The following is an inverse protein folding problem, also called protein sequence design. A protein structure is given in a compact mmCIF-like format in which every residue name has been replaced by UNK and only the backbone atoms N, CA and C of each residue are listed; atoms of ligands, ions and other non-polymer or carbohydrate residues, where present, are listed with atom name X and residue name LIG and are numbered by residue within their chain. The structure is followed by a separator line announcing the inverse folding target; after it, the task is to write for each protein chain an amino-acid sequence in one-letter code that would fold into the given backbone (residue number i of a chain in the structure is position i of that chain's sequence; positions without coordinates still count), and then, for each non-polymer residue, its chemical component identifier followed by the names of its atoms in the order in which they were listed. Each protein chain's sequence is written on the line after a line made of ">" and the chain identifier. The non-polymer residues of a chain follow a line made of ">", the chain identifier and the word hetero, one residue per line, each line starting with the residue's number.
data_IF_567526749401
#
_entry.id   IF_567526749401
#
_cell.length_a   1.000
_cell.length_b   1.000
_cell.length_c   1.000
_cell.angle_alpha   90.00
_cell.angle_beta   90.00
_cell.angle_gamma   90.00
#
_symmetry.space_group_name_H-M   'P 1'
#
loop_
_entity.id
_entity.type
_entity.pdbx_description
1 polymer ?
#
# COMPACT_ATOMS: atom_id res chain seq x y z
N UNK A 1 -18.80 3.67 -19.88
CA UNK A 1 -18.44 2.55 -18.61
C UNK A 1 -19.36 1.73 -17.89
N UNK A 2 -19.29 0.20 -18.12
CA UNK A 2 -19.72 -0.85 -18.07
C UNK A 2 -19.11 -0.99 -16.22
N UNK A 3 -20.83 -1.63 -15.95
CA UNK A 3 -20.66 -1.97 -14.32
C UNK A 3 -20.00 -3.43 -13.70
N UNK A 4 -19.40 -4.05 -14.51
CA UNK A 4 -19.29 -5.39 -14.58
C UNK A 4 -18.07 -5.68 -13.92
N UNK A 5 -16.93 -4.45 -13.47
CA UNK A 5 -15.54 -4.49 -12.88
C UNK A 5 -15.94 -4.47 -11.22
N UNK A 6 -17.23 -4.38 -10.79
CA UNK A 6 -17.50 -4.27 -9.25
C UNK A 6 -17.79 -6.04 -8.97
N UNK A 7 -18.45 -6.75 -9.50
CA UNK A 7 -18.97 -7.97 -8.51
C UNK A 7 -17.36 -9.21 -9.00
N UNK A 8 -16.49 -9.24 -9.32
CA UNK A 8 -15.40 -10.10 -9.05
C UNK A 8 -14.57 -10.03 -7.66
N UNK A 9 -15.29 -10.82 -6.52
CA UNK A 9 -14.92 -10.81 -5.50
C UNK A 9 -14.17 -12.26 -5.22
N UNK A 10 -12.90 -12.37 -5.37
CA UNK A 10 -12.44 -13.14 -5.13
C UNK A 10 -13.04 -14.31 -3.92
N UNK A 11 -13.12 -15.32 -4.51
CA UNK A 11 -13.57 -16.51 -3.50
C UNK A 11 -12.81 -17.04 -3.09
N UNK A 12 -12.47 -17.39 -1.73
CA UNK A 12 -11.65 -18.31 -0.87
C UNK A 12 -10.28 -17.15 0.20
N UNK A 13 -11.43 -16.02 0.75
CA UNK A 13 -10.54 -15.29 1.55
C UNK A 13 -10.84 -15.36 2.92
N UNK A 14 -9.77 -16.69 3.51
CA UNK A 14 -10.40 -16.95 5.05
C UNK A 14 -10.74 -15.97 5.91
N UNK A 15 -11.77 -16.15 6.83
CA UNK A 15 -12.54 -15.38 7.73
C UNK A 15 -11.48 -14.67 8.52
N UNK A 16 -10.45 -15.39 8.85
CA UNK A 16 -8.82 -14.94 9.68
C UNK A 16 -8.53 -13.25 9.28
N UNK A 17 -8.33 -13.43 7.61
CA UNK A 17 -8.06 -12.78 6.86
C UNK A 17 -8.62 -11.25 6.56
N UNK A 18 -9.95 -12.09 6.65
CA UNK A 18 -11.52 -10.59 6.39
C UNK A 18 -11.21 -9.92 7.91
N UNK A 19 -10.96 -10.37 9.16
CA UNK A 19 -11.14 -9.65 10.13
C UNK A 19 -9.81 -8.76 10.14
N UNK A 20 -8.77 -9.05 10.37
CA UNK A 20 -7.17 -9.05 9.78
C UNK A 20 -7.76 -7.19 8.74
N UNK A 21 -8.24 -7.98 7.92
CA UNK A 21 -8.01 -6.64 6.56
C UNK A 21 -9.15 -5.99 7.03
N UNK A 22 -10.26 -5.56 7.86
CA UNK A 22 -10.71 -4.66 8.39
C UNK A 22 -9.99 -4.14 9.66
N UNK A 23 -9.31 -4.88 10.48
CA UNK A 23 -8.30 -4.08 11.55
C UNK A 23 -7.77 -3.22 10.34
N UNK A 24 -6.91 -3.78 9.52
CA UNK A 24 -5.71 -3.36 8.69
C UNK A 24 -6.48 -1.86 8.44
N UNK A 25 -7.63 -1.63 7.79
CA UNK A 25 -8.58 -0.39 7.32
C UNK A 25 -8.93 0.60 8.56
N UNK A 26 -9.35 -0.25 9.66
CA UNK A 26 -9.42 1.04 10.77
C UNK A 26 -8.17 1.49 11.33
N UNK A 27 -6.99 0.70 11.36
CA UNK A 27 -5.64 1.19 11.46
C UNK A 27 -5.20 2.58 10.57
N UNK A 28 -5.47 2.24 9.38
CA UNK A 28 -4.92 2.14 8.02
C UNK A 28 -5.57 4.20 8.45
N UNK A 29 -7.09 4.37 8.65
CA UNK A 29 -7.27 5.33 8.90
C UNK A 29 -7.25 6.27 10.10
N UNK A 30 -6.47 5.60 10.79
CA UNK A 30 -6.06 6.46 11.92
C UNK A 30 -5.21 7.16 11.75
N UNK A 31 -3.77 6.20 11.02
CA UNK A 31 -2.54 6.61 10.56
C UNK A 31 -2.62 7.91 9.61
N UNK A 32 -4.14 7.65 8.80
CA UNK A 32 -4.11 8.56 7.58
C UNK A 32 -4.24 9.85 7.94
N UNK A 33 -4.79 9.77 9.29
CA UNK A 33 -5.02 11.88 9.98
C UNK A 33 -3.37 12.11 10.73
N UNK A 34 -2.46 11.31 10.55
CA UNK A 34 -1.49 11.47 11.00
C UNK A 34 -0.57 13.24 10.55
N UNK A 35 0.09 13.53 11.02
CA UNK A 35 1.13 14.35 10.07
C UNK A 35 2.25 13.79 9.52
N UNK A 36 2.62 13.67 8.14
CA UNK A 36 3.39 13.06 7.06
C UNK A 36 4.83 12.64 7.91
N UNK A 37 5.45 13.59 8.79
CA UNK A 37 6.96 12.94 9.93
C UNK A 37 6.59 11.87 10.61
N UNK A 38 5.29 12.03 11.41
CA UNK A 38 4.67 11.01 12.52
C UNK A 38 4.52 9.88 11.58
N UNK A 39 3.43 10.00 10.60
CA UNK A 39 2.90 8.93 9.38
C UNK A 39 4.78 8.08 9.44
N UNK A 40 5.23 8.66 8.68
CA UNK A 40 6.58 8.39 8.28
C UNK A 40 7.70 7.08 9.29
N UNK A 41 7.88 8.04 10.43
CA UNK A 41 8.41 7.45 11.56
C UNK A 41 7.77 6.32 12.34
N UNK A 42 6.30 6.31 12.29
CA UNK A 42 5.85 4.91 12.56
C UNK A 42 5.37 4.08 11.71
N UNK A 43 5.40 4.28 10.11
CA UNK A 43 5.36 3.17 9.34
C UNK A 43 6.56 2.29 9.32
N UNK A 44 8.15 3.44 9.29
CA UNK A 44 9.24 3.07 9.63
C UNK A 44 9.68 1.75 10.61
N UNK A 45 8.99 2.50 11.73
CA UNK A 45 9.60 1.37 12.75
C UNK A 45 8.37 -0.27 12.78
N UNK A 46 7.10 -0.01 12.04
CA UNK A 46 6.47 -1.27 11.93
C UNK A 46 7.08 -2.09 10.77
N UNK A 47 7.29 -1.69 9.98
CA UNK A 47 8.46 -2.31 8.90
C UNK A 47 9.16 -3.24 8.97
N UNK A 48 10.19 -2.91 9.90
CA UNK A 48 11.03 -3.43 10.81
C UNK A 48 10.72 -4.82 11.30
N UNK A 49 11.83 -6.05 10.80
CA UNK A 49 11.90 -7.46 11.44
C UNK A 49 10.41 -8.37 10.35
N UNK A 50 10.07 -6.85 9.16
CA UNK A 50 9.28 -7.78 8.35
C UNK A 50 10.56 -8.05 7.10
N UNK A 51 10.08 -9.42 6.71
CA UNK A 51 10.32 -10.19 5.31
C UNK A 51 10.23 -9.05 4.26
N UNK A 52 10.75 -8.97 2.89
CA UNK A 52 10.16 -8.15 2.17
C UNK A 52 9.22 -9.08 1.29
N UNK A 53 7.86 -8.36 0.88
CA UNK A 53 6.54 -8.90 0.19
C UNK A 53 6.68 -8.98 -1.09
N UNK A 54 6.48 -10.52 -1.41
CA UNK A 54 6.39 -10.81 -3.13
C UNK A 54 5.37 -9.60 -3.72
N UNK A 55 4.65 -9.87 -5.14
CA UNK A 55 4.10 -9.47 -5.66
C UNK A 55 2.85 -9.87 -5.34
N UNK A 56 2.30 -10.85 -5.52
CA UNK A 56 0.71 -12.08 -4.90
C UNK A 56 0.56 -11.77 -3.82
N UNK A 57 1.74 -11.75 -2.77
CA UNK A 57 1.50 -11.49 -1.13
C UNK A 57 0.89 -9.72 -1.15
N UNK A 58 1.70 -8.97 -1.50
CA UNK A 58 1.05 -8.01 -1.85
C UNK A 58 0.14 -7.64 -2.79
N UNK A 59 -0.40 -7.96 -3.58
CA UNK A 59 -2.17 -8.12 -4.39
C UNK A 59 -3.01 -8.63 -3.75
N UNK A 60 -2.75 -9.95 -3.10
CA UNK A 60 -4.03 -10.68 -2.18
C UNK A 60 -4.06 -9.88 -1.16
N UNK A 61 -3.17 -8.97 -0.74
CA UNK A 61 -3.56 -7.86 0.72
C UNK A 61 -4.22 -6.78 -0.12
N UNK A 62 -3.73 -6.58 -1.04
CA UNK A 62 -4.60 -5.10 -1.70
C UNK A 62 -6.31 -5.63 -1.82
N UNK A 63 -6.36 -6.66 -2.47
CA UNK A 63 -7.68 -7.04 -2.71
C UNK A 63 -8.36 -7.57 -1.23
N UNK A 64 -7.97 -7.93 -0.62
CA UNK A 64 -8.70 -8.41 0.90
C UNK A 64 -8.87 -7.26 1.41
N UNK A 65 -7.93 -6.20 1.46
CA UNK A 65 -9.07 -4.61 1.61
C UNK A 65 -10.00 -4.06 1.01
N UNK A 66 -9.23 -4.20 -0.20
CA UNK A 66 -11.33 -3.24 -1.11
C UNK A 66 -12.15 -4.47 -0.96
N UNK A 67 -12.17 -5.99 -0.99
CA UNK A 67 -12.95 -6.39 -0.45
C UNK A 67 -14.14 -6.14 1.14
N UNK A 68 -13.45 -5.02 1.77
CA UNK A 68 -13.62 -5.23 3.53
C UNK A 68 -14.01 -3.56 3.32
N UNK A 69 -13.39 -2.62 2.51
CA UNK A 69 -14.05 -1.48 2.52
C UNK A 69 -13.94 -0.90 1.49
N UNK A 70 -15.81 -0.27 1.44
CA UNK A 70 -15.76 0.81 0.00
C UNK A 70 -15.37 2.12 0.05
N UNK A 71 -14.96 2.78 0.88
CA UNK A 71 -13.81 3.92 0.96
C UNK A 71 -12.18 3.70 0.65
N UNK A 72 -12.20 2.46 0.51
CA UNK A 72 -10.67 2.32 -0.01
C UNK A 72 -10.63 1.99 -1.64
N UNK A 73 -12.17 1.84 -2.56
CA UNK A 73 -12.53 1.49 -3.81
C UNK A 73 -12.31 2.84 -4.07
N UNK A 74 -12.44 4.19 -3.77
CA UNK A 74 -12.61 5.64 -4.10
C UNK A 74 -11.22 6.08 -4.35
N UNK A 75 -11.54 7.10 -5.72
CA UNK A 75 -10.51 7.98 -6.09
C UNK A 75 -9.59 8.66 -4.92
N UNK A 76 -10.34 8.81 -3.91
CA UNK A 76 -9.71 9.69 -2.86
C UNK A 76 -9.15 9.07 -1.62
N UNK A 77 -9.20 7.06 -2.09
CA UNK A 77 -8.97 6.45 -1.02
C UNK A 77 -7.61 5.40 -1.14
N UNK A 78 -6.51 6.38 -1.97
CA UNK A 78 -5.24 5.80 -2.23
C UNK A 78 -4.29 5.16 -1.11
N UNK A 79 -4.40 6.92 -0.05
CA UNK A 79 -3.58 6.93 1.57
C UNK A 79 -3.87 5.50 2.02
N UNK A 80 -5.46 5.95 2.31
CA UNK A 80 -6.03 4.71 3.42
C UNK A 80 -5.73 3.00 2.62
N UNK A 81 -5.78 3.22 1.66
CA UNK A 81 -5.79 1.55 0.94
C UNK A 81 -4.08 1.36 0.99
N UNK A 82 -3.22 1.98 0.18
CA UNK A 82 -1.90 1.62 0.60
C UNK A 82 -1.68 1.56 2.17
N UNK A 83 -1.99 1.77 2.65
CA UNK A 83 -1.50 1.77 4.36
C UNK A 83 -2.40 0.86 4.52
N UNK A 84 -3.19 0.23 4.67
CA UNK A 84 -4.09 -1.02 4.96
C UNK A 84 -3.10 -1.98 3.87
N UNK A 85 -3.23 -1.79 3.15
CA UNK A 85 -2.26 -3.04 2.22
C UNK A 85 -1.01 -3.23 2.67
N UNK A 86 -0.34 -2.43 3.29
CA UNK A 86 1.07 -2.64 3.88
C UNK A 86 1.09 -3.05 5.32
N UNK A 87 -0.25 -2.74 6.09
CA UNK A 87 -0.26 -2.81 7.64
C UNK A 87 -0.88 -4.26 7.16
N UNK A 88 -1.63 -5.17 6.67
CA UNK A 88 -2.15 -6.36 6.37
C UNK A 88 -0.82 -7.08 5.66
N UNK A 89 0.07 -7.09 4.62
CA UNK A 89 1.20 -7.70 4.64
C UNK A 89 2.26 -8.07 6.05
N UNK A 90 1.93 -6.56 6.89
CA UNK A 90 2.74 -6.90 8.06
C UNK A 90 2.12 -8.02 9.12
N UNK A 91 1.21 -7.76 9.17
CA UNK A 91 0.54 -8.73 9.66
C UNK A 91 0.57 -10.38 9.02
N UNK A 92 0.79 -10.53 8.14
CA UNK A 92 0.98 -11.82 7.29
C UNK A 92 3.14 -11.93 7.89
N UNK A 93 3.79 -10.98 8.21
CA UNK A 93 5.03 -11.59 8.33
C UNK A 93 5.56 -10.59 6.86
N UNK A 94 5.40 -10.33 6.04
CA UNK A 94 6.14 -9.77 4.95
C UNK A 94 5.47 -7.96 4.85
N UNK A 95 6.85 -7.17 4.27
CA UNK A 95 6.53 -5.55 3.92
C UNK A 95 6.69 -5.23 2.74
N UNK A 96 5.43 -4.86 1.85
CA UNK A 96 6.20 -4.04 0.43
C UNK A 96 6.86 -2.55 0.74
N UNK A 97 7.34 -2.60 0.04
CA UNK A 97 7.92 -0.95 -0.22
C UNK A 97 6.68 0.10 -0.06
N UNK A 98 6.25 0.51 0.88
CA UNK A 98 4.96 1.52 1.11
C UNK A 98 5.32 3.01 0.08
N UNK A 99 4.82 3.46 -0.56
CA UNK A 99 5.20 4.87 -1.20
C UNK A 99 4.42 5.86 -1.73
N UNK A 100 4.67 7.15 -1.39
CA UNK A 100 3.93 8.49 -1.73
C UNK A 100 4.84 9.07 -2.31
N UNK A 101 4.28 9.32 -3.44
CA UNK A 101 4.31 10.54 -4.84
C UNK A 101 3.16 11.90 -5.71
N UNK A 102 3.71 11.83 -5.96
CA UNK A 102 2.62 13.00 -7.31
C UNK A 102 2.80 12.21 -8.69
N UNK A 103 1.50 12.56 -9.35
CA UNK A 103 1.58 12.22 -10.85
C UNK A 103 2.37 13.34 -11.65
N UNK A 104 3.15 13.11 -12.45
CA UNK A 104 4.03 13.84 -13.50
C UNK A 104 3.22 14.10 -14.58
N UNK A 105 2.11 13.51 -14.62
CA UNK A 105 1.12 14.17 -15.32
C UNK A 105 -0.30 14.43 -15.15
N UNK A 106 -0.73 15.32 -15.59
CA UNK A 106 -2.33 15.94 -15.50
C UNK A 106 -2.99 14.32 -15.88
N UNK A 107 -4.41 14.48 -14.81
CA UNK A 107 -4.37 15.38 -13.18
C UNK A 107 -3.40 15.18 -12.42
N UNK A 108 -2.55 16.12 -12.31
CA UNK A 108 -1.66 16.22 -10.96
C UNK A 108 -2.39 16.22 -9.53
N UNK A 109 -1.55 15.49 -9.09
CA UNK A 109 -2.25 15.08 -7.09
C UNK A 109 -0.99 14.01 -6.76
N UNK A 110 -1.85 14.67 -5.63
CA UNK A 110 -0.45 13.17 -4.48
C UNK A 110 -1.16 11.86 -4.66
N UNK A 111 -0.25 10.90 -4.57
CA UNK A 111 -0.75 9.67 -4.66
C UNK A 111 0.34 8.44 -3.67
N UNK A 112 -0.64 7.55 -3.35
CA UNK A 112 -0.19 6.73 -2.67
C UNK A 112 -0.40 5.02 -2.94
N UNK A 113 0.76 4.30 -2.77
CA UNK A 113 0.65 3.14 -3.36
C UNK A 113 1.40 2.22 -2.64
N UNK A 114 1.48 0.74 -2.95
CA UNK A 114 2.92 0.12 -2.18
C UNK A 114 3.13 -1.16 -3.75
N UNK A 115 4.69 -1.20 -3.64
CA UNK A 115 5.67 -1.76 -4.36
C UNK A 115 5.84 -3.02 -3.84
N UNK A 116 6.20 -4.22 -4.54
CA UNK A 116 6.44 -5.09 -4.38
C UNK A 116 7.66 -6.13 -5.86
N UNK A 117 8.61 -6.24 -5.28
CA UNK A 117 9.71 -6.69 -6.45
C UNK A 117 9.69 -5.64 -7.59
N UNK A 118 9.99 -4.82 -7.09
CA UNK A 118 10.17 -3.71 -8.36
C UNK A 118 8.63 -2.89 -8.87
N UNK A 119 7.43 -3.48 -9.07
CA UNK A 119 6.89 -3.52 -9.19
C UNK A 119 5.29 -2.86 -8.36
N UNK A 120 4.62 -1.74 -9.01
CA UNK A 120 3.46 -1.27 -8.54
C UNK A 120 2.50 -2.21 -8.34
N UNK A 121 1.98 -2.31 -7.40
CA UNK A 121 1.01 -3.58 -7.14
C UNK A 121 -0.82 -3.23 -7.26
N UNK A 122 -1.09 -3.68 -8.28
CA UNK A 122 -2.66 -3.16 -8.70
C UNK A 122 -2.86 -1.63 -9.16
N UNK A 123 -1.70 -1.55 -9.81
CA UNK A 123 -2.08 0.09 -10.04
C UNK A 123 -1.23 -0.33 -11.78
N UNK A 124 -2.06 0.44 -12.86
CA UNK A 124 -1.64 0.50 -14.13
C UNK A 124 -1.18 1.85 -14.87
N UNK A 125 -0.48 2.05 -13.85
CA UNK A 125 0.63 3.45 -14.17
C UNK A 125 1.58 3.07 -14.86
N UNK A 126 1.94 4.07 -16.23
CA UNK A 126 3.03 3.56 -17.03
C UNK A 126 4.38 3.80 -16.10
N UNK A 127 5.13 3.41 -16.28
CA UNK A 127 6.66 3.62 -15.85
C UNK A 127 6.85 5.47 -15.83
N UNK A 128 7.21 6.13 -14.90
CA UNK A 128 7.55 7.48 -14.99
C UNK A 128 6.54 8.31 -14.80
N UNK A 129 5.03 7.80 -14.72
CA UNK A 129 3.86 8.72 -14.38
C UNK A 129 3.64 8.70 -12.48
N UNK A 130 4.97 8.49 -12.03
CA UNK A 130 4.30 8.69 -10.51
C UNK A 130 5.96 8.83 -10.27
N UNK A 131 6.03 10.33 -9.68
CA UNK A 131 7.48 10.64 -8.94
C UNK A 131 7.38 10.23 -7.39
N UNK A 132 8.03 9.18 -7.01
CA UNK A 132 8.42 8.93 -5.11
C UNK A 132 9.00 10.12 -4.46
N UNK A 133 8.18 10.23 -3.82
CA UNK A 133 8.67 11.74 -2.81
C UNK A 133 8.77 11.21 -1.30
N UNK A 134 8.16 9.78 -0.84
CA UNK A 134 8.28 8.84 0.05
C UNK A 134 8.62 7.44 0.10
N UNK A 135 9.37 7.05 0.89
CA UNK A 135 9.03 5.63 0.74
C UNK A 135 9.84 5.04 1.60
N UNK A 136 9.11 3.95 2.11
CA UNK A 136 9.00 3.21 3.80
C UNK A 136 9.68 1.26 2.97
N UNK A 137 10.91 0.60 3.00
CA UNK A 137 10.86 -0.52 2.40
C UNK A 137 10.95 -1.40 3.16
N UNK A 138 11.11 -2.66 3.11
CA UNK A 138 11.09 -3.52 4.11
C UNK A 138 12.63 -3.21 4.58
N UNK A 139 12.91 -3.65 6.02
CA UNK A 139 14.18 -3.22 6.39
C UNK A 139 15.07 -4.42 6.03
N UNK A 140 15.88 -4.28 4.78
CA UNK A 140 16.95 -5.50 4.71
C UNK A 140 18.05 -5.25 5.59
N UNK A 141 18.19 -5.85 6.63
CA UNK A 141 19.99 -6.29 7.25
C UNK A 141 20.82 -5.92 6.14
N UNK A 142 21.42 -4.44 6.00
CA UNK A 142 22.17 -3.80 4.99
C UNK A 142 22.95 -3.22 4.38
N UNK A 143 21.02 -2.49 3.41
CA UNK A 143 21.05 -1.26 2.18
C UNK A 143 20.73 -0.35 3.07
N UNK A 144 21.96 0.86 3.12
CA UNK A 144 21.14 2.02 3.36
C UNK A 144 20.64 2.60 2.14
N UNK A 145 19.73 3.26 2.11
CA UNK A 145 18.84 4.26 1.41
C UNK A 145 19.68 5.08 0.47
N UNK A 146 20.05 4.64 -0.75
CA UNK A 146 21.08 5.41 -1.40
C UNK A 146 20.29 6.81 -1.72
N UNK A 147 20.73 7.62 -1.98
CA UNK A 147 20.54 8.88 -1.49
C UNK A 147 21.14 9.12 -3.39
N UNK A 148 19.79 9.78 -4.25
CA UNK A 148 20.19 10.27 -5.62
C UNK A 148 18.92 11.13 -5.98
N UNK A 149 19.25 12.17 -5.96
CA UNK A 149 18.81 13.05 -6.71
C UNK A 149 19.40 14.24 -7.07
N UNK A 150 20.37 14.33 -7.65
CA UNK A 150 21.72 14.95 -8.73
C UNK A 150 20.55 15.73 -9.80
#
# INVERSE_FOLDING_TARGET
>A
MTVSDALNRPPGVPTRHRMAARVAVGLAFGLALLPSGRLHAVLTRISRGAAPAGYEQAKAARDAVLAVSLACLGSRGCLPRSLATALLCRMWGVWPTWCVGARTRPPFGAHAWVEAEGRMVGEDASEGYLNTLISVPPTEPGRRAGTSQT
#
